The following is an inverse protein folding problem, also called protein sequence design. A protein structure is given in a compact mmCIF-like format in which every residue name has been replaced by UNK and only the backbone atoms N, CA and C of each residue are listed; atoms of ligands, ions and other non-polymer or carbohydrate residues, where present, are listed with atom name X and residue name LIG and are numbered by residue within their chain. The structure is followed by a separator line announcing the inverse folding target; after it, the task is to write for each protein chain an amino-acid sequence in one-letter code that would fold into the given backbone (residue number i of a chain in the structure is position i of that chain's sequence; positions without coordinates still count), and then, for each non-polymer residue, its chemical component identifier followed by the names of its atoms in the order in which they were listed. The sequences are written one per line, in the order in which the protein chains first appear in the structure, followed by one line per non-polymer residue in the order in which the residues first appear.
data_IF_566459020357
#
_entry.id   IF_566459020357
#
_cell.length_a   1.000
_cell.length_b   1.000
_cell.length_c   1.000
_cell.angle_alpha   90.00
_cell.angle_beta   90.00
_cell.angle_gamma   90.00
#
_symmetry.space_group_name_H-M   'P 1'
#
loop_
_entity.id
_entity.type
_entity.pdbx_description
1 polymer ?
#
# COMPACT_ATOMS: atom_id res chain seq x y z
N UNK A 1 -23.99 0.54 -6.59
CA UNK A 1 -22.31 0.50 -6.69
C UNK A 1 -21.52 0.60 -8.19
N UNK A 2 -22.46 0.50 -8.92
CA UNK A 2 -22.07 0.57 -10.69
C UNK A 2 -23.21 1.53 -11.47
N UNK A 3 -24.33 1.97 -10.90
CA UNK A 3 -25.28 2.65 -11.78
C UNK A 3 -25.27 3.92 -12.69
N UNK A 4 -23.23 4.51 -12.62
CA UNK A 4 -23.49 5.27 -13.42
C UNK A 4 -22.27 4.96 -14.48
N UNK A 5 -21.66 3.58 -14.27
CA UNK A 5 -21.17 2.78 -15.44
C UNK A 5 -22.59 2.18 -16.32
N UNK A 6 -23.09 1.80 -15.64
CA UNK A 6 -24.62 1.05 -16.21
C UNK A 6 -25.42 1.59 -17.11
N UNK A 7 -25.91 3.27 -16.58
CA UNK A 7 -26.27 4.31 -17.78
C UNK A 7 -25.49 4.70 -18.48
N UNK A 8 -23.63 5.12 -18.64
CA UNK A 8 -23.05 5.25 -19.51
C UNK A 8 -23.34 4.27 -20.91
N UNK A 9 -23.18 3.10 -20.26
CA UNK A 9 -23.04 1.82 -21.07
C UNK A 9 -24.60 1.82 -21.80
N UNK A 10 -25.28 1.67 -21.36
CA UNK A 10 -26.73 2.34 -21.57
C UNK A 10 -27.05 3.00 -22.67
N UNK A 11 -26.43 4.17 -22.36
CA UNK A 11 -26.97 5.01 -23.07
C UNK A 11 -26.46 4.76 -24.79
N UNK A 12 -24.82 5.02 -24.58
CA UNK A 12 -24.16 4.65 -25.76
C UNK A 12 -24.92 3.15 -26.88
N UNK A 13 -25.10 2.27 -26.10
CA UNK A 13 -25.98 0.75 -26.91
C UNK A 13 -27.72 1.51 -27.58
N UNK A 14 -28.42 2.39 -26.59
CA UNK A 14 -29.28 3.12 -27.40
C UNK A 14 -29.13 3.59 -28.55
N UNK A 15 -28.17 4.56 -28.27
CA UNK A 15 -27.37 5.64 -29.86
C UNK A 15 -27.50 4.69 -30.70
N UNK A 16 -27.24 3.41 -30.55
CA UNK A 16 -26.31 2.35 -31.94
C UNK A 16 -28.06 2.18 -32.23
N UNK A 17 -28.91 2.20 -31.59
CA UNK A 17 -29.52 0.98 -32.06
C UNK A 17 -30.63 1.62 -33.35
N UNK A 18 -30.47 3.29 -33.36
CA UNK A 18 -31.96 3.63 -34.00
C UNK A 18 -31.17 4.04 -35.70
N UNK A 19 -29.91 4.10 -36.13
CA UNK A 19 -29.35 4.23 -37.54
C UNK A 19 -28.76 3.45 -38.10
N UNK A 20 -28.56 3.52 -39.71
CA UNK A 20 -27.95 2.76 -40.65
C UNK A 20 -26.31 2.95 -40.25
N UNK A 21 -25.52 1.86 -39.87
CA UNK A 21 -24.14 2.49 -39.39
C UNK A 21 -22.96 2.87 -40.76
N UNK A 22 -22.97 4.16 -40.72
CA UNK A 22 -21.77 4.61 -41.81
C UNK A 22 -20.48 4.73 -40.61
N UNK A 23 -19.65 5.21 -40.99
CA UNK A 23 -18.44 5.57 -40.20
C UNK A 23 -18.45 6.57 -39.07
N UNK A 24 -19.72 7.77 -39.73
CA UNK A 24 -19.40 8.66 -38.91
C UNK A 24 -20.34 8.91 -37.74
N UNK A 25 -21.36 7.42 -38.00
CA UNK A 25 -22.43 7.31 -36.54
C UNK A 25 -21.77 6.70 -35.82
N UNK A 26 -20.92 5.54 -36.25
CA UNK A 26 -19.72 4.90 -35.14
C UNK A 26 -19.14 5.68 -34.76
N UNK A 27 -18.76 6.90 -35.03
CA UNK A 27 -17.86 7.49 -34.30
C UNK A 27 -18.60 8.55 -33.72
N UNK A 28 -19.70 8.79 -33.55
CA UNK A 28 -21.12 9.85 -32.60
C UNK A 28 -20.81 8.73 -31.72
N UNK A 29 -21.41 7.48 -31.47
CA UNK A 29 -21.32 7.20 -30.32
C UNK A 29 -20.45 6.54 -29.78
N UNK A 30 -19.38 6.30 -29.91
CA UNK A 30 -17.70 5.97 -29.59
C UNK A 30 -17.62 7.52 -28.83
N UNK A 31 -18.18 8.18 -29.33
CA UNK A 31 -17.34 9.73 -28.23
C UNK A 31 -18.80 9.58 -27.10
N UNK A 32 -20.17 9.33 -27.36
CA UNK A 32 -20.87 9.28 -26.20
C UNK A 32 -20.28 8.00 -25.04
N UNK A 33 -19.73 6.98 -25.60
CA UNK A 33 -19.27 5.81 -25.24
C UNK A 33 -17.81 6.45 -24.20
N UNK A 34 -16.91 7.33 -24.99
CA UNK A 34 -15.98 8.23 -24.38
C UNK A 34 -16.43 8.66 -22.56
N UNK A 35 -17.43 9.68 -23.27
CA UNK A 35 -18.33 10.65 -21.96
C UNK A 35 -18.39 9.48 -20.70
N UNK A 36 -19.26 8.87 -21.39
CA UNK A 36 -19.77 7.92 -20.25
C UNK A 36 -18.81 6.83 -19.20
N UNK A 37 -17.81 6.54 -19.82
CA UNK A 37 -16.63 5.55 -19.25
C UNK A 37 -15.48 7.15 -18.54
N UNK A 38 -15.54 7.96 -19.19
CA UNK A 38 -15.04 9.40 -17.61
C UNK A 38 -15.50 9.75 -17.54
N UNK A 39 -16.80 9.69 -16.82
CA UNK A 39 -17.80 9.93 -15.71
C UNK A 39 -17.90 9.15 -15.12
N UNK A 40 -17.48 7.58 -15.52
CA UNK A 40 -17.37 6.66 -14.52
C UNK A 40 -15.74 6.32 -13.89
N UNK A 41 -15.06 7.56 -14.12
CA UNK A 41 -13.47 7.05 -13.88
C UNK A 41 -12.74 5.94 -14.63
N UNK A 42 -13.35 5.68 -15.76
CA UNK A 42 -12.13 4.83 -16.33
C UNK A 42 -11.36 5.74 -16.78
N UNK A 43 -9.67 5.04 -16.53
CA UNK A 43 -8.83 5.50 -17.58
C UNK A 43 -8.57 5.86 -18.63
N UNK A 44 -8.34 7.13 -19.45
CA UNK A 44 -8.37 7.93 -20.64
C UNK A 44 -7.58 6.75 -21.60
N UNK A 45 -6.53 6.03 -21.43
CA UNK A 45 -5.69 5.26 -22.07
C UNK A 45 -6.92 3.75 -22.42
N UNK A 46 -7.44 3.42 -21.05
CA UNK A 46 -8.22 1.76 -21.07
C UNK A 46 -9.40 2.50 -22.25
N UNK A 47 -10.30 3.54 -22.21
CA UNK A 47 -10.97 4.03 -23.06
C UNK A 47 -10.92 4.14 -24.45
N UNK A 48 -9.33 4.73 -24.62
CA UNK A 48 -9.30 4.69 -25.96
C UNK A 48 -9.23 2.92 -26.51
N UNK A 49 -8.79 2.19 -26.02
CA UNK A 49 -8.54 0.56 -25.81
C UNK A 49 -9.98 -0.15 -26.53
N UNK A 50 -10.73 0.48 -25.70
CA UNK A 50 -12.18 -0.56 -25.52
C UNK A 50 -12.36 0.70 -27.16
N UNK A 51 -12.33 1.71 -27.00
CA UNK A 51 -12.77 2.50 -28.41
C UNK A 51 -12.44 1.47 -29.64
N UNK A 52 -11.06 1.56 -29.53
CA UNK A 52 -10.39 1.13 -30.78
C UNK A 52 -10.88 -0.66 -30.80
N UNK A 53 -11.25 -1.11 -30.11
CA UNK A 53 -11.27 -3.01 -30.29
C UNK A 53 -12.68 -2.65 -30.70
N UNK A 54 -13.62 -2.04 -29.96
CA UNK A 54 -15.38 -1.89 -30.68
C UNK A 54 -15.56 -1.30 -31.72
N UNK A 55 -14.75 -0.42 -32.02
CA UNK A 55 -14.77 -0.25 -33.55
C UNK A 55 -14.00 -0.89 -34.85
N UNK A 56 -13.08 -1.55 -34.49
CA UNK A 56 -12.66 -2.88 -35.21
C UNK A 56 -13.45 -3.87 -35.01
N UNK A 57 -14.54 -4.58 -33.98
CA UNK A 57 -15.57 -5.15 -34.17
C UNK A 57 -16.73 -5.10 -34.93
N UNK A 58 -17.43 -3.85 -34.78
CA UNK A 58 -18.47 -3.61 -35.57
C UNK A 58 -18.28 -3.42 -37.30
N UNK A 59 -16.90 -2.41 -37.49
CA UNK A 59 -16.49 -2.94 -38.99
C UNK A 59 -16.65 -4.21 -39.64
N UNK A 60 -17.87 -3.42 -40.64
CA UNK A 60 -18.02 -4.63 -41.52
C UNK A 60 -19.13 -5.83 -41.12
N UNK A 61 -19.41 -5.29 -40.21
CA UNK A 61 -20.46 -6.74 -39.21
C UNK A 61 -22.05 -5.65 -39.55
N UNK A 62 -22.63 -7.21 -40.46
CA UNK A 62 -24.02 -6.77 -41.12
C UNK A 62 -25.03 -7.21 -39.91
N UNK A 63 -25.78 -6.44 -39.31
CA UNK A 63 -26.97 -6.29 -38.18
C UNK A 63 -28.21 -6.04 -38.83
N UNK A 64 -29.06 -6.63 -38.79
CA UNK A 64 -30.92 -6.08 -38.51
C UNK A 64 -30.56 -5.08 -37.79
N UNK A 65 -31.42 -3.48 -38.21
CA UNK A 65 -31.37 -2.75 -37.22
C UNK A 65 -32.17 -2.91 -36.17
N UNK A 66 -32.79 -3.83 -35.60
CA UNK A 66 -33.99 -3.89 -34.79
C UNK A 66 -32.69 -4.81 -33.56
N UNK A 67 -31.58 -5.43 -34.27
CA UNK A 67 -30.78 -6.14 -33.32
C UNK A 67 -29.24 -5.20 -32.68
N UNK A 68 -29.39 -3.91 -33.41
CA UNK A 68 -27.72 -3.32 -33.31
C UNK A 68 -27.40 -2.94 -31.93
N UNK A 69 -28.42 -2.30 -31.47
CA UNK A 69 -28.32 -2.05 -29.49
C UNK A 69 -27.47 -3.56 -28.95
N UNK A 70 -28.19 -4.78 -28.83
CA UNK A 70 -28.13 -5.97 -28.25
C UNK A 70 -26.41 -6.17 -28.79
N UNK A 71 -26.31 -6.24 -30.26
CA UNK A 71 -25.05 -6.56 -30.86
C UNK A 71 -24.34 -6.02 -30.32
N UNK A 72 -24.04 -4.46 -30.04
CA UNK A 72 -23.25 -3.52 -29.77
C UNK A 72 -22.88 -3.73 -28.13
N UNK A 73 -23.98 -3.75 -27.26
CA UNK A 73 -24.21 -4.34 -25.73
C UNK A 73 -22.98 -5.56 -26.18
N UNK A 74 -23.33 -6.56 -26.44
CA UNK A 74 -23.02 -7.63 -26.45
C UNK A 74 -21.52 -7.80 -26.55
N UNK A 75 -20.86 -7.30 -27.77
CA UNK A 75 -19.46 -6.76 -28.07
C UNK A 75 -19.08 -6.35 -27.37
N UNK A 76 -19.39 -5.33 -26.45
CA UNK A 76 -18.79 -4.31 -25.48
C UNK A 76 -18.83 -5.38 -24.50
N UNK A 77 -19.71 -5.91 -23.86
CA UNK A 77 -19.71 -6.85 -22.72
C UNK A 77 -18.47 -8.14 -22.84
N UNK A 78 -18.60 -8.65 -24.20
CA UNK A 78 -17.85 -9.23 -24.47
C UNK A 78 -16.12 -9.08 -24.44
N UNK A 79 -15.61 -7.83 -24.68
CA UNK A 79 -14.53 -7.17 -24.50
C UNK A 79 -13.87 -6.98 -23.62
N UNK A 80 -14.87 -6.48 -22.43
CA UNK A 80 -14.60 -6.02 -21.05
C UNK A 80 -14.48 -7.40 -20.48
N UNK A 81 -15.42 -8.28 -20.34
CA UNK A 81 -14.83 -9.86 -20.01
C UNK A 81 -14.08 -10.38 -20.23
N UNK A 82 -13.37 -10.06 -21.68
CA UNK A 82 -11.81 -10.84 -22.08
C UNK A 82 -10.70 -9.83 -21.38
N UNK A 83 -11.11 -8.63 -20.81
CA UNK A 83 -9.65 -8.06 -19.74
C UNK A 83 -9.74 -8.73 -18.53
N UNK A 84 -11.03 -9.14 -18.02
CA UNK A 84 -10.84 -9.79 -16.79
C UNK A 84 -10.24 -11.65 -17.25
N UNK A 85 -10.54 -12.09 -18.17
CA UNK A 85 -10.20 -13.06 -18.28
C UNK A 85 -8.80 -13.31 -18.84
N UNK A 86 -8.36 -12.27 -19.49
CA UNK A 86 -6.66 -11.98 -19.58
C UNK A 86 -5.67 -11.96 -18.15
N UNK A 87 -6.32 -11.02 -17.31
CA UNK A 87 -5.96 -10.98 -15.96
C UNK A 87 -6.16 -12.18 -15.25
N UNK A 88 -6.32 -13.17 -15.78
CA UNK A 88 -6.85 -14.85 -15.00
C UNK A 88 -7.18 -14.99 -13.52
N UNK A 89 -7.90 -15.53 -12.95
CA UNK A 89 -8.33 -15.97 -11.83
C UNK A 89 -7.29 -16.55 -11.33
N UNK A 90 -7.19 -15.92 -9.66
CA UNK A 90 -6.31 -16.29 -8.03
C UNK A 90 -7.16 -17.00 -7.13
N UNK A 91 -6.91 -18.45 -7.05
CA UNK A 91 -7.41 -18.98 -5.48
C UNK A 91 -6.15 -18.46 -5.04
N UNK A 92 -6.87 -17.68 -3.54
CA UNK A 92 -5.91 -17.67 -2.47
C UNK A 92 -5.51 -18.82 -1.48
N UNK A 93 -6.52 -19.70 -1.47
CA UNK A 93 -6.75 -20.61 -0.62
C UNK A 93 -5.72 -21.67 -1.34
N UNK A 94 -6.11 -22.17 -2.44
CA UNK A 94 -5.21 -23.54 -3.65
C UNK A 94 -3.76 -23.11 -3.17
N UNK A 95 -3.31 -21.73 -3.44
CA UNK A 95 -2.17 -21.26 -3.47
C UNK A 95 -1.53 -21.23 -1.92
N UNK A 96 -1.59 -21.53 -0.97
CA UNK A 96 -1.40 -21.59 0.41
C UNK A 96 -1.53 -23.18 0.59
N UNK A 97 -2.72 -23.68 0.41
CA UNK A 97 -2.62 -25.55 0.22
C UNK A 97 -1.31 -25.94 -0.51
N UNK A 98 -0.97 -25.32 -1.47
CA UNK A 98 0.46 -26.02 -1.97
C UNK A 98 1.72 -25.34 -1.65
N UNK A 99 1.79 -24.44 -0.93
CA UNK A 99 2.98 -24.12 -0.43
C UNK A 99 2.92 -24.91 0.92
N UNK A 100 2.05 -25.01 1.42
CA UNK A 100 1.62 -25.85 2.98
C UNK A 100 2.16 -27.34 2.65
N UNK A 101 2.43 -27.72 1.45
CA UNK A 101 2.58 -29.19 0.76
C UNK A 101 4.61 -29.21 1.08
N UNK A 102 5.04 -27.90 0.97
CA UNK A 102 6.53 -28.03 1.28
C UNK A 102 7.04 -27.43 2.81
N UNK A 103 5.95 -27.68 3.41
CA UNK A 103 6.07 -27.15 5.02
C UNK A 103 6.57 -25.89 5.39
N UNK A 104 6.45 -25.11 4.39
CA UNK A 104 6.49 -23.52 4.25
C UNK A 104 5.33 -22.70 4.77
N UNK A 105 5.51 -21.56 5.04
CA UNK A 105 4.68 -20.57 5.33
C UNK A 105 4.30 -20.17 3.85
N UNK A 106 3.20 -19.61 3.32
CA UNK A 106 2.83 -18.58 2.50
C UNK A 106 2.83 -17.02 3.07
N UNK A 107 3.67 -16.61 2.20
CA UNK A 107 3.79 -15.15 2.11
C UNK A 107 3.07 -14.28 1.51
N UNK A 108 2.40 -13.33 2.13
CA UNK A 108 1.77 -11.80 1.42
C UNK A 108 2.16 -10.55 2.07
N UNK A 109 2.85 -10.06 0.81
CA UNK A 109 2.91 -8.95 1.18
C UNK A 109 2.26 -7.20 0.88
N UNK A 110 1.50 -6.83 1.68
CA UNK A 110 0.59 -5.76 1.29
C UNK A 110 1.16 -4.70 1.14
N UNK A 111 0.98 -3.88 -0.23
CA UNK A 111 1.39 -2.49 -0.31
C UNK A 111 0.30 -1.78 -1.20
N UNK A 112 0.71 -0.30 -1.65
CA UNK A 112 -0.33 0.49 -2.16
C UNK A 112 -0.34 1.75 -0.48
N UNK A 113 -1.02 2.65 -0.88
CA UNK A 113 -0.54 4.38 -0.23
C UNK A 113 -1.12 4.30 0.82
N UNK A 114 -0.85 5.38 2.17
CA UNK A 114 -1.40 5.80 3.10
C UNK A 114 -3.02 6.15 2.69
N UNK A 115 -4.22 5.82 3.48
CA UNK A 115 -5.59 6.42 3.76
C UNK A 115 -6.32 5.29 2.61
N UNK A 116 -5.55 4.14 1.65
CA UNK A 116 -6.02 3.27 1.04
C UNK A 116 -6.62 1.70 2.09
N UNK A 117 -6.51 1.91 3.07
CA UNK A 117 -7.09 0.86 4.14
C UNK A 117 -6.48 -0.74 3.91
N UNK A 118 -4.89 -0.19 3.55
CA UNK A 118 -3.92 -1.46 3.70
C UNK A 118 -4.10 -2.39 4.86
N UNK A 119 -3.73 -1.62 6.19
CA UNK A 119 -3.95 -2.06 7.60
C UNK A 119 -5.17 -2.99 7.81
N UNK A 120 -6.11 -2.39 7.55
CA UNK A 120 -7.55 -3.06 7.60
C UNK A 120 -7.81 -4.24 6.59
N UNK A 121 -7.46 -3.90 5.38
CA UNK A 121 -7.51 -4.83 4.43
C UNK A 121 -6.58 -6.08 4.59
N UNK A 122 -5.39 -6.16 5.64
CA UNK A 122 -4.57 -6.90 5.99
C UNK A 122 -5.34 -7.92 7.15
N UNK A 123 -6.14 -6.98 7.78
CA UNK A 123 -6.82 -7.38 9.30
C UNK A 123 -7.86 -8.43 8.92
N UNK A 124 -8.57 -7.62 7.82
CA UNK A 124 -10.08 -8.71 6.85
C UNK A 124 -9.39 -10.00 6.22
N UNK A 125 -8.55 -10.18 5.25
CA UNK A 125 -7.56 -11.03 4.99
C UNK A 125 -7.10 -12.22 6.19
N UNK A 126 -6.63 -11.73 7.13
CA UNK A 126 -6.24 -12.51 8.54
C UNK A 126 -7.22 -13.15 9.26
N UNK A 127 -8.32 -12.33 9.13
CA UNK A 127 -9.86 -13.28 9.38
C UNK A 127 -10.38 -13.90 8.53
N UNK A 128 -9.91 -13.81 6.98
CA UNK A 128 -10.99 -14.73 6.59
C UNK A 128 -10.16 -16.32 6.16
N UNK A 129 -8.53 -15.92 6.39
CA UNK A 129 -7.80 -16.88 6.79
C UNK A 129 -7.73 -17.78 7.90
N UNK A 130 -7.91 -16.85 8.92
CA UNK A 130 -8.15 -17.97 10.13
C UNK A 130 -10.15 -18.47 9.92
N UNK A 131 -10.91 -17.61 9.92
CA UNK A 131 -12.42 -18.60 9.71
C UNK A 131 -11.96 -19.79 8.64
N UNK A 132 -11.33 -19.39 7.66
CA UNK A 132 -10.78 -21.39 6.58
C UNK A 132 -9.80 -21.82 7.47
N UNK A 133 -9.47 -21.72 8.66
CA UNK A 133 -8.94 -22.28 9.91
C UNK A 133 -7.05 -22.45 9.41
N UNK A 134 -6.66 -21.43 8.61
CA UNK A 134 -5.43 -21.11 8.61
C UNK A 134 -4.64 -20.21 9.78
N UNK A 135 -3.21 -20.60 10.08
CA UNK A 135 -2.69 -20.10 10.80
C UNK A 135 -1.93 -18.93 10.39
N UNK A 136 -1.83 -17.78 11.44
CA UNK A 136 -1.59 -17.01 10.93
C UNK A 136 -0.91 -15.80 11.59
N UNK A 137 0.51 -15.18 10.68
CA UNK A 137 1.33 -14.32 11.58
C UNK A 137 1.24 -12.94 11.34
N UNK A 138 1.05 -11.98 11.64
CA UNK A 138 1.54 -10.56 10.89
C UNK A 138 2.49 -9.93 11.51
N UNK A 139 3.11 -9.21 10.21
CA UNK A 139 4.41 -8.48 10.52
C UNK A 139 4.02 -6.57 9.93
N UNK A 140 4.91 -5.99 11.34
CA UNK A 140 4.36 -4.50 11.23
C UNK A 140 5.68 -3.79 10.55
N UNK A 141 5.50 -4.13 9.01
CA UNK A 141 6.80 -3.55 8.51
C UNK A 141 6.77 -1.80 8.00
N UNK A 142 5.54 -1.38 8.36
CA UNK A 142 5.10 0.20 8.36
C UNK A 142 6.15 0.74 10.15
N UNK A 143 7.28 0.98 10.06
CA UNK A 143 8.18 0.79 11.11
C UNK A 143 8.54 2.40 11.36
N UNK A 144 8.19 3.48 10.89
CA UNK A 144 8.10 4.53 10.66
C UNK A 144 6.40 5.63 11.20
N UNK A 145 6.03 4.98 11.48
CA UNK A 145 4.63 5.39 11.92
C UNK A 145 4.08 4.12 12.87
N UNK A 146 4.37 4.97 14.22
CA UNK A 146 3.56 4.54 15.60
C UNK A 146 2.47 3.93 15.87
N UNK A 147 1.55 4.96 14.88
CA UNK A 147 -0.08 4.76 14.89
C UNK A 147 -0.49 3.94 13.94
N UNK A 148 0.19 3.36 13.21
CA UNK A 148 0.33 1.97 12.17
C UNK A 148 0.40 0.88 13.33
N UNK A 149 1.82 1.31 13.57
CA UNK A 149 2.46 0.06 14.58
C UNK A 149 0.91 -0.49 15.40
N UNK A 150 0.62 0.83 16.00
CA UNK A 150 -0.43 0.55 17.19
C UNK A 150 -1.82 0.19 16.43
N UNK A 151 -2.55 0.41 15.69
CA UNK A 151 -3.80 -0.39 14.78
C UNK A 151 -3.63 -1.21 14.46
N UNK A 152 -2.41 -1.54 13.78
CA UNK A 152 -1.97 -2.94 13.32
C UNK A 152 -2.44 -4.19 14.84
N UNK A 153 -1.59 -3.36 15.84
CA UNK A 153 -1.71 -4.08 17.21
C UNK A 153 -2.63 -4.73 17.54
N UNK A 154 -3.73 -3.47 17.67
CA UNK A 154 -5.46 -3.65 17.92
C UNK A 154 -5.80 -4.87 17.02
N UNK A 155 -5.84 -5.02 15.86
CA UNK A 155 -6.41 -5.26 14.95
C UNK A 155 -6.05 -6.92 15.45
N UNK A 156 -4.30 -7.37 15.49
CA UNK A 156 -4.29 -8.43 16.07
C UNK A 156 -4.48 -8.80 17.40
N UNK A 157 -4.66 -8.50 18.01
CA UNK A 157 -5.04 -8.56 19.37
C UNK A 157 -6.87 -9.00 19.42
N UNK A 158 -7.35 -8.27 18.66
CA UNK A 158 -8.71 -8.45 18.45
C UNK A 158 -8.86 -9.82 18.18
N UNK A 159 -7.84 -10.55 16.84
CA UNK A 159 -8.20 -11.61 15.98
C UNK A 159 -6.99 -12.46 16.65
N UNK A 160 -6.92 -12.26 17.92
CA UNK A 160 -6.05 -13.42 18.65
C UNK A 160 -4.55 -14.31 17.39
N UNK A 161 -3.90 -13.39 17.04
CA UNK A 161 -2.85 -13.37 16.43
C UNK A 161 -1.65 -13.30 16.43
N UNK A 162 -0.44 -13.25 16.45
CA UNK A 162 0.82 -12.86 16.40
C UNK A 162 0.86 -11.99 15.67
N UNK A 163 1.40 -10.72 16.35
CA UNK A 163 2.51 -9.76 15.68
C UNK A 163 3.72 -9.76 15.91
N UNK A 164 4.64 -9.46 14.87
CA UNK A 164 5.84 -9.79 14.60
C UNK A 164 6.12 -7.43 14.23
N UNK A 165 6.42 -6.95 15.50
CA UNK A 165 6.90 -5.93 15.55
C UNK A 165 8.36 -5.30 16.26
N UNK A 166 8.99 -4.71 15.80
CA UNK A 166 10.70 -4.06 16.25
C UNK A 166 10.22 -2.44 16.60
N UNK A 167 11.18 -2.14 16.98
CA UNK A 167 11.22 -0.65 17.77
C UNK A 167 11.32 -0.10 16.66
N UNK A 168 10.45 1.24 16.61
CA UNK A 168 10.44 2.51 15.67
C UNK A 168 11.95 3.00 14.93
N UNK A 169 11.53 2.98 13.91
CA UNK A 169 12.60 3.06 12.76
C UNK A 169 13.40 1.98 12.17
N UNK A 170 12.74 0.73 12.88
CA UNK A 170 13.49 -0.20 12.89
C UNK A 170 13.80 -0.35 11.28
N UNK A 171 14.45 -1.62 10.82
CA UNK A 171 14.58 -1.74 9.01
C UNK A 171 13.17 -2.71 8.78
N UNK A 172 12.12 -2.29 8.16
CA UNK A 172 11.14 -2.70 7.83
C UNK A 172 11.21 -4.36 7.27
N UNK A 173 12.63 -4.48 6.24
CA UNK A 173 13.19 -5.79 5.71
C UNK A 173 13.31 -7.29 7.02
N UNK A 174 14.05 -6.36 8.10
CA UNK A 174 13.94 -7.21 9.20
C UNK A 174 12.97 -7.84 9.87
N UNK A 175 11.66 -6.71 10.54
CA UNK A 175 10.56 -7.01 11.21
C UNK A 175 9.84 -8.42 10.16
N UNK A 176 10.15 -8.16 8.54
CA UNK A 176 9.32 -9.18 7.67
C UNK A 176 9.85 -10.28 7.79
N UNK A 177 11.16 -10.72 7.84
CA UNK A 177 12.20 -11.73 8.25
C UNK A 177 11.80 -12.27 9.53
N UNK A 178 11.81 -11.41 10.33
CA UNK A 178 11.72 -11.99 11.94
C UNK A 178 10.43 -12.74 11.85
N UNK A 179 9.18 -12.19 11.34
CA UNK A 179 8.14 -13.18 10.83
C UNK A 179 8.38 -14.22 10.39
N UNK A 180 9.08 -14.45 9.38
CA UNK A 180 9.21 -15.16 8.41
C UNK A 180 9.55 -16.51 9.70
N UNK A 181 10.74 -15.91 10.35
CA UNK A 181 11.79 -17.38 10.89
C UNK A 181 10.34 -17.62 12.22
N UNK A 182 10.01 -16.94 12.96
CA UNK A 182 8.52 -16.74 13.85
C UNK A 182 7.37 -18.05 13.49
N UNK A 183 7.20 -17.78 11.72
CA UNK A 183 6.07 -18.89 11.23
C UNK A 183 6.72 -20.26 11.19
N UNK A 184 8.01 -20.17 10.70
CA UNK A 184 8.58 -21.48 10.34
C UNK A 184 8.99 -22.64 11.41
N UNK A 185 9.34 -21.71 12.58
CA UNK A 185 9.91 -22.28 13.39
C UNK A 185 8.46 -22.86 14.54
N UNK A 186 7.08 -21.82 14.17
CA UNK A 186 5.89 -22.48 15.18
C UNK A 186 5.03 -23.61 14.10
N UNK A 187 5.59 -23.56 12.86
CA UNK A 187 4.88 -24.05 11.67
C UNK A 187 3.47 -23.26 11.39
N UNK A 188 3.36 -22.32 11.04
CA UNK A 188 2.32 -21.49 10.68
C UNK A 188 2.25 -21.49 9.49
N UNK A 189 0.64 -21.13 8.65
CA UNK A 189 0.51 -21.69 7.64
C UNK A 189 0.22 -20.39 6.16
N UNK A 190 0.79 -18.79 6.98
CA UNK A 190 0.74 -17.61 6.23
C UNK A 190 1.68 -16.87 7.24
N UNK A 191 1.90 -15.71 6.78
CA UNK A 191 3.03 -14.66 7.05
C UNK A 191 1.99 -13.58 6.39
N UNK A 192 1.37 -12.12 6.93
CA UNK A 192 0.86 -11.29 6.19
C UNK A 192 1.71 -9.91 6.40
N UNK A 193 2.18 -9.22 5.51
CA UNK A 193 3.10 -8.65 5.94
C UNK A 193 2.53 -6.59 5.62
N UNK A 194 2.31 -5.68 6.49
CA UNK A 194 2.21 -4.53 6.50
C UNK A 194 3.28 -3.64 6.36
N UNK A 195 3.44 -3.22 4.78
CA UNK A 195 4.26 -1.92 4.42
C UNK A 195 3.84 -0.56 4.87
N UNK A 196 4.75 0.28 5.02
CA UNK A 196 4.32 1.44 4.55
C UNK A 196 3.24 2.30 3.30
N UNK A 197 3.26 3.61 3.07
CA UNK A 197 2.23 3.75 2.19
C UNK A 197 2.33 5.23 1.78
N UNK A 198 4.16 5.84 2.25
CA UNK A 198 4.28 7.18 1.95
C UNK A 198 3.96 7.45 0.36
N UNK A 199 3.19 7.99 -0.22
CA UNK A 199 3.89 7.93 -1.97
C UNK A 199 4.46 9.15 -2.29
N UNK A 200 3.97 10.23 -1.74
CA UNK A 200 4.90 11.75 -1.67
C UNK A 200 6.43 11.42 -1.90
N UNK A 201 7.10 10.10 -1.59
CA UNK A 201 8.33 10.05 -1.57
C UNK A 201 8.53 8.41 -1.99
N UNK A 202 8.14 8.54 -3.13
CA UNK A 202 7.92 7.37 -4.07
C UNK A 202 8.95 6.67 -4.04
N UNK A 203 10.14 7.19 -4.34
CA UNK A 203 11.18 6.70 -4.33
C UNK A 203 12.16 5.59 -2.91
N UNK A 204 11.94 6.40 -1.82
CA UNK A 204 12.17 5.60 -0.63
C UNK A 204 11.32 4.50 -0.44
N UNK A 205 9.68 4.52 -0.86
CA UNK A 205 8.92 3.63 -0.52
C UNK A 205 8.83 2.38 -1.10
N UNK A 206 9.48 2.61 -2.49
CA UNK A 206 9.19 1.59 -2.71
C UNK A 206 10.94 0.61 -3.12
N UNK A 207 11.58 1.27 -3.17
CA UNK A 207 13.47 0.71 -2.31
C UNK A 207 13.30 0.31 -1.19
N UNK A 208 12.14 0.80 -0.37
CA UNK A 208 12.10 -0.08 0.82
C UNK A 208 11.03 -1.71 1.03
N UNK A 209 9.97 -0.92 -0.10
CA UNK A 209 9.35 -2.45 -0.76
C UNK A 209 9.98 -3.60 -1.46
N UNK A 210 11.26 -2.95 -2.11
CA UNK A 210 12.12 -3.81 -3.03
C UNK A 210 13.09 -4.45 -2.26
N UNK A 211 13.45 -3.78 -1.05
CA UNK A 211 14.27 -4.41 -0.19
C UNK A 211 13.24 -5.80 0.76
N UNK A 212 12.53 -5.71 1.22
CA UNK A 212 11.41 -6.48 1.56
C UNK A 212 11.18 -7.96 1.01
N UNK A 213 11.12 -7.31 -0.58
CA UNK A 213 10.77 -8.63 -1.75
C UNK A 213 12.00 -9.13 -1.61
N UNK A 214 13.42 -8.86 -1.64
CA UNK A 214 14.72 -9.68 -1.53
C UNK A 214 15.26 -10.09 -0.77
N UNK A 215 14.94 -9.77 0.64
CA UNK A 215 14.83 -10.29 1.68
C UNK A 215 14.32 -11.48 2.21
N UNK A 216 12.73 -11.21 1.97
CA UNK A 216 11.72 -12.22 2.23
C UNK A 216 11.38 -13.60 0.86
N UNK A 217 11.67 -12.39 -0.37
CA UNK A 217 10.87 -13.36 -1.21
C UNK A 217 9.20 -13.10 -1.07
N UNK A 218 8.37 -12.83 -0.99
CA UNK A 218 7.13 -12.64 -0.85
C UNK A 218 6.60 -14.08 -2.04
N UNK A 219 5.87 -14.92 -1.97
CA UNK A 219 4.95 -15.52 -2.67
C UNK A 219 3.83 -15.04 -3.65
N UNK A 220 3.39 -13.97 -2.54
CA UNK A 220 2.57 -13.64 -3.17
C UNK A 220 2.39 -11.77 -3.20
N UNK A 221 2.08 -11.22 -3.98
CA UNK A 221 1.99 -9.39 -3.58
C UNK A 221 0.13 -8.61 -3.52
N UNK A 222 -0.17 -8.13 -2.77
CA UNK A 222 -1.55 -7.37 -2.96
C UNK A 222 -1.08 -5.31 -2.85
N UNK A 223 -1.41 -5.05 -3.91
CA UNK A 223 -1.79 -3.74 -3.97
C UNK A 223 -3.07 -3.30 -3.65
N UNK A 224 -3.27 -2.52 -2.26
CA UNK A 224 -4.76 -1.84 -1.78
C UNK A 224 -4.40 -0.62 -1.96
N UNK A 225 -5.63 -0.19 -3.00
CA UNK A 225 -6.43 0.73 -3.40
C UNK A 225 -7.37 1.49 -3.20
N UNK A 226 -8.05 2.66 -3.33
CA UNK A 226 -8.77 3.34 -2.89
C UNK A 226 -9.91 3.43 -4.35
N UNK A 227 -11.09 2.85 -4.12
CA UNK A 227 -12.16 2.91 -5.23
C UNK A 227 -12.29 4.16 -5.56
N UNK A 228 -12.98 5.17 -4.29
CA UNK A 228 -13.30 6.37 -4.63
C UNK A 228 -12.52 7.48 -4.95
N UNK A 229 -10.89 7.16 -4.83
CA UNK A 229 -9.71 8.08 -5.71
C UNK A 229 -9.88 8.00 -7.40
N UNK A 230 -10.95 6.65 -7.71
CA UNK A 230 -10.53 6.46 -9.33
C UNK A 230 -9.29 6.52 -9.77
N UNK A 231 -9.11 7.46 -11.10
CA UNK A 231 -7.91 7.62 -11.55
C UNK A 231 -6.69 7.38 -10.65
N UNK A 232 -6.40 8.67 -9.64
CA UNK A 232 -5.63 8.24 -8.65
C UNK A 232 -5.23 7.09 -8.35
N UNK A 233 -5.92 6.28 -7.79
CA UNK A 233 -5.41 4.91 -7.39
C UNK A 233 -5.18 3.83 -9.20
N UNK A 234 -5.94 4.08 -9.52
CA UNK A 234 -5.11 3.60 -11.42
C UNK A 234 -4.01 4.18 -11.43
N UNK A 235 -3.50 5.67 -11.66
CA UNK A 235 -1.91 5.76 -11.37
C UNK A 235 -0.96 5.39 -10.27
N UNK A 236 -1.67 5.22 -9.07
CA UNK A 236 -0.68 4.21 -7.72
C UNK A 236 -0.40 2.66 -8.65
N UNK A 237 -1.53 2.25 -8.69
CA UNK A 237 -1.70 0.75 -9.33
C UNK A 237 -0.44 1.00 -10.34
N UNK A 238 -0.28 1.83 -11.64
CA UNK A 238 0.65 1.59 -12.59
C UNK A 238 2.42 1.94 -11.55
N UNK A 239 2.10 2.64 -11.32
CA UNK A 239 3.52 3.13 -10.42
C UNK A 239 4.12 1.92 -9.66
N UNK A 240 3.17 1.56 -8.50
CA UNK A 240 3.12 0.23 -7.63
C UNK A 240 3.49 -1.33 -9.02
N UNK A 241 2.96 -1.01 -9.80
CA UNK A 241 3.26 -2.47 -10.55
C UNK A 241 4.47 -2.43 -11.48
N UNK A 242 5.08 -1.21 -11.73
CA UNK A 242 6.51 -0.98 -12.17
C UNK A 242 7.58 -1.44 -11.67
N UNK A 243 7.10 -0.97 -10.09
CA UNK A 243 8.56 -1.03 -10.01
C UNK A 243 8.38 -2.19 -8.67
N UNK A 244 7.49 -3.34 -8.24
CA UNK A 244 7.65 -4.11 -7.37
C UNK A 244 6.69 -5.58 -8.10
N UNK A 245 5.83 -5.16 -9.47
CA UNK A 245 5.70 -5.92 -10.07
C UNK A 245 4.43 -7.29 -8.87
N UNK A 246 2.93 -6.76 -8.56
CA UNK A 246 2.17 -7.29 -7.34
C UNK A 246 1.09 -8.44 -8.02
N UNK A 247 0.69 -9.08 -7.31
CA UNK A 247 -0.09 -10.69 -8.00
C UNK A 247 -0.87 -10.17 -8.18
N UNK A 248 -2.19 -9.45 -7.68
CA UNK A 248 -3.49 -9.14 -7.64
C UNK A 248 -3.62 -7.86 -7.04
N UNK A 249 -4.64 -7.40 -6.53
CA UNK A 249 -5.64 -6.42 -6.39
C UNK A 249 -6.85 -6.20 -5.05
N UNK A 250 -6.51 -5.52 -4.08
CA UNK A 250 -7.99 -5.43 -3.10
C UNK A 250 -8.29 -3.56 -3.60
N UNK A 251 -9.52 -3.56 -3.66
CA UNK A 251 -10.22 -2.42 -3.48
C UNK A 251 -10.70 -1.78 -2.41
N UNK A 252 -10.69 -0.85 -1.93
CA UNK A 252 -11.60 -0.53 -0.44
C UNK A 252 -12.42 0.63 -0.93
N UNK A 253 -13.55 0.70 -0.26
CA UNK A 253 -14.71 1.97 0.25
C UNK A 253 -15.13 1.50 -1.10
N UNK A 254 -15.76 0.25 -1.64
CA UNK A 254 -16.41 -0.35 -3.01
C UNK A 254 -17.37 0.05 -2.68
N UNK A 255 -18.28 -0.39 -1.47
CA UNK A 255 -19.71 0.29 -1.07
C UNK A 255 -20.39 1.68 -1.08
N UNK A 256 -19.19 2.70 -1.30
CA UNK A 256 -19.28 3.85 -1.44
C UNK A 256 -19.31 4.13 -3.09
N UNK A 257 -18.18 3.52 -3.48
CA UNK A 257 -17.82 3.73 -5.24
C UNK A 257 -18.91 3.26 -5.97
N UNK A 258 -19.58 4.54 -6.63
CA UNK A 258 -20.60 4.25 -7.61
C UNK A 258 -20.55 4.49 -9.22
N UNK A 259 -19.02 3.86 -9.29
CA UNK A 259 -18.64 4.60 -10.85
C UNK A 259 -17.72 3.23 -11.22
N UNK A 260 -16.61 2.14 -10.42
CA UNK A 260 -16.75 1.09 -10.37
C UNK A 260 -15.18 1.34 -11.90
N UNK A 261 -15.38 2.16 -12.68
CA UNK A 261 -14.40 2.30 -13.42
C UNK A 261 -12.45 2.27 -12.74
N UNK A 262 -12.55 2.01 -11.96
CA UNK A 262 -10.96 1.76 -11.20
C UNK A 262 -11.06 0.53 -11.41
N UNK A 263 -11.84 -0.30 -11.21
CA UNK A 263 -11.45 -2.08 -11.31
C UNK A 263 -11.03 -2.35 -12.66
N UNK A 264 -11.58 -2.31 -13.81
CA UNK A 264 -11.50 -2.04 -15.01
C UNK A 264 -10.36 -1.64 -15.69
N UNK A 265 -9.79 0.10 -15.18
CA UNK A 265 -8.60 -0.08 -15.70
C UNK A 265 -7.26 -0.73 -14.86
N UNK A 266 -7.48 -0.64 -13.50
CA UNK A 266 -6.46 -1.45 -12.94
C UNK A 266 -6.24 -2.90 -13.35
N UNK A 267 -7.36 -3.66 -13.51
CA UNK A 267 -6.91 -5.03 -14.37
C UNK A 267 -6.28 -4.92 -15.72
N UNK A 268 -6.74 -3.81 -16.89
CA UNK A 268 -6.18 -3.45 -18.04
C UNK A 268 -4.72 -2.71 -17.81
N UNK A 269 -4.26 -2.20 -16.92
CA UNK A 269 -3.05 -1.55 -17.42
C UNK A 269 -2.05 -2.02 -16.25
N UNK A 270 -2.85 -3.56 -15.20
CA UNK A 270 -1.52 -4.40 -14.51
C UNK A 270 -1.70 -5.49 -15.12
N UNK A 271 -2.71 -5.87 -16.03
CA UNK A 271 -2.98 -7.52 -16.38
C UNK A 271 -2.80 -8.34 -15.14
N UNK A 272 -3.20 -8.17 -14.02
CA UNK A 272 -3.44 -8.65 -12.75
C UNK A 272 -4.79 -8.43 -11.98
N UNK A 273 -5.30 -9.44 -11.65
CA UNK A 273 -6.81 -10.02 -10.91
C UNK A 273 -6.92 -8.63 -10.10
N UNK A 274 -8.45 -8.40 -9.77
CA UNK A 274 -8.87 -7.70 -8.55
C UNK A 274 -9.52 -9.04 -7.81
N UNK A 275 -8.79 -9.46 -6.73
CA UNK A 275 -9.06 -10.62 -5.53
C UNK A 275 -10.31 -10.24 -4.86
N UNK A 276 -10.25 -8.92 -4.01
CA UNK A 276 -11.53 -8.87 -3.55
C UNK A 276 -11.78 -6.87 -3.31
N UNK A 277 -12.99 -7.37 -2.92
CA UNK A 277 -13.10 -5.89 -2.94
C UNK A 277 -13.79 -5.70 -1.02
N UNK A 278 -13.11 -4.66 -0.61
CA UNK A 278 -13.97 -3.92 0.68
C UNK A 278 -14.49 -3.37 0.84
N UNK A 279 -15.89 -3.63 1.49
CA UNK A 279 -17.58 -2.65 1.02
C UNK A 279 -18.02 -2.27 2.57
N UNK A 280 -17.27 -2.15 3.50
CA UNK A 280 -17.82 -1.56 4.76
C UNK A 280 -16.41 -1.57 5.79
N UNK A 281 -16.62 -1.69 7.21
CA UNK A 281 -15.50 -1.53 8.17
C UNK A 281 -15.35 -2.68 8.91
N UNK A 282 -16.65 -3.86 8.98
CA UNK A 282 -15.81 -4.97 9.60
C UNK A 282 -15.32 -6.33 8.70
N UNK A 283 -14.97 -6.70 9.82
CA UNK A 283 -13.65 -7.71 8.91
C UNK A 283 -14.54 -8.84 8.17
N UNK A 284 -15.72 -9.32 8.32
CA UNK A 284 -16.38 -9.98 7.27
C UNK A 284 -16.81 -9.67 5.72
N UNK A 285 -16.50 -7.87 6.25
CA UNK A 285 -16.85 -7.01 4.88
C UNK A 285 -15.61 -6.63 3.59
N UNK A 286 -14.97 -8.14 3.70
CA UNK A 286 -14.32 -8.20 2.39
C UNK A 286 -14.99 -9.38 1.60
N UNK A 287 -15.31 -8.91 0.22
CA UNK A 287 -16.16 -9.97 -0.59
C UNK A 287 -15.17 -10.22 -1.66
N UNK A 288 -15.34 -11.33 -2.17
CA UNK A 288 -14.56 -11.93 -3.06
C UNK A 288 -15.09 -11.05 -4.44
N UNK A 289 -13.77 -10.59 -5.54
CA UNK A 289 -14.13 -9.74 -6.99
C UNK A 289 -15.26 -11.14 -7.87
N UNK A 290 -16.37 -11.05 -8.30
CA UNK A 290 -16.83 -11.23 -9.62
C UNK A 290 -17.37 -10.78 -10.18
N UNK A 291 -16.31 -11.05 -11.49
CA UNK A 291 -16.93 -10.70 -12.84
C UNK A 291 -18.03 -10.34 -13.54
N UNK A 292 -18.50 -11.36 -13.14
CA UNK A 292 -20.06 -12.01 -13.56
C UNK A 292 -20.67 -10.97 -12.77
N UNK A 293 -20.92 -10.71 -11.58
CA UNK A 293 -21.81 -9.36 -11.03
C UNK A 293 -21.40 -8.31 -11.27
N UNK A 294 -19.77 -8.17 -11.36
CA UNK A 294 -19.30 -6.96 -11.85
C UNK A 294 -20.06 -6.51 -13.09
N UNK A 295 -19.90 -7.42 -14.47
CA UNK A 295 -20.73 -7.19 -15.85
C UNK A 295 -22.21 -6.71 -15.58
N UNK A 296 -22.78 -7.46 -14.84
CA UNK A 296 -24.56 -7.55 -14.39
C UNK A 296 -24.70 -6.52 -13.63
N UNK A 297 -24.14 -5.81 -12.88
CA UNK A 297 -24.51 -4.69 -12.37
C UNK A 297 -24.20 -3.45 -13.19
N UNK A 298 -22.64 -3.92 -14.13
CA UNK A 298 -22.66 -2.83 -15.08
C UNK A 298 -23.29 -2.33 -16.05
N UNK A 299 -23.72 -3.46 -16.81
CA UNK A 299 -24.97 -4.09 -18.03
C UNK A 299 -26.91 -4.58 -17.94
N UNK A 300 -26.97 -4.43 -16.52
CA UNK A 300 -28.17 -5.26 -16.31
C UNK A 300 -27.95 -6.63 -16.62
N UNK A 301 -29.16 -7.41 -16.53
CA UNK A 301 -29.18 -8.76 -16.84
C UNK A 301 -28.57 -9.48 -18.53
N UNK A 302 -27.57 -10.68 -17.72
CA UNK A 302 -26.86 -10.67 -19.18
C UNK A 302 -27.38 -12.02 -19.63
N UNK A 303 -28.78 -12.36 -19.16
CA UNK A 303 -29.74 -13.29 -19.97
C UNK A 303 -29.48 -12.95 -21.24
N UNK A 304 -29.10 -13.27 -22.73
CA UNK A 304 -28.81 -13.61 -23.56
C UNK A 304 -27.72 -12.90 -24.31
N UNK A 305 -26.74 -13.19 -23.66
CA UNK A 305 -24.81 -12.85 -24.49
C UNK A 305 -24.86 -14.26 -24.76
N UNK A 306 -24.36 -13.71 -26.20
CA UNK A 306 -23.45 -15.32 -26.47
C UNK A 306 -22.09 -15.66 -26.10
N UNK A 307 -22.42 -16.05 -24.94
CA UNK A 307 -20.67 -16.44 -24.22
C UNK A 307 -20.17 -18.09 -24.49
N UNK A 308 -19.16 -18.13 -25.39
CA UNK A 308 -18.35 -19.19 -25.25
C UNK A 308 -17.72 -19.26 -23.79
N UNK A 309 -18.52 -19.47 -23.16
CA UNK A 309 -17.67 -20.08 -21.87
C UNK A 309 -17.57 -21.68 -21.86
N UNK A 310 -16.15 -21.77 -21.38
CA UNK A 310 -16.03 -23.63 -21.36
C UNK A 310 -16.31 -23.74 -19.83
N UNK A 311 -17.51 -25.17 -20.28
CA UNK A 311 -18.49 -25.42 -19.07
C UNK A 311 -17.50 -26.49 -18.03
N UNK A 312 -17.20 -25.64 -16.63
CA UNK A 312 -17.01 -26.33 -15.45
C UNK A 312 -17.96 -27.57 -15.74
N UNK A 313 -17.60 -28.75 -15.52
CA UNK A 313 -18.96 -29.66 -15.38
C UNK A 313 -18.50 -29.58 -14.04
N UNK A 314 -19.51 -29.24 -13.24
CA UNK A 314 -20.32 -29.76 -11.80
C UNK A 314 -20.04 -31.24 -11.13
N UNK A 315 -18.45 -31.79 -10.55
CA UNK A 315 -18.01 -32.82 -10.20
C UNK A 315 -18.94 -33.16 -8.91
N UNK A 316 -19.91 -33.96 -8.67
CA UNK A 316 -20.93 -34.38 -7.91
C UNK A 316 -19.75 -35.01 -6.89
N UNK A 317 -20.42 -34.90 -5.73
CA UNK A 317 -19.42 -35.75 -4.43
C UNK A 317 -19.47 -36.95 -4.48
N UNK A 318 -17.89 -38.07 -4.26
CA UNK A 318 -18.15 -39.45 -4.40
C UNK A 318 -19.17 -39.71 -2.92
N UNK A 319 -20.09 -40.43 -2.99
CA UNK A 319 -20.65 -40.93 -1.74
C UNK A 319 -19.40 -41.98 -1.42
N UNK A 320 -18.91 -41.75 -0.18
CA UNK A 320 -18.33 -42.97 0.34
C UNK A 320 -18.75 -44.17 1.38
N UNK A 321 -18.56 -45.36 0.23
CA UNK A 321 -19.06 -46.52 0.63
C UNK A 321 -17.69 -47.16 1.48
N UNK A 322 -18.22 -47.87 2.94
CA UNK A 322 -17.41 -47.97 3.66
C UNK A 322 -17.05 -49.41 3.82
N UNK A 323 -15.89 -49.95 3.83
CA UNK A 323 -15.25 -51.58 4.51
C UNK A 323 -13.99 -51.19 4.46
N UNK A 324 -13.32 -52.56 4.93
CA UNK A 324 -13.50 -52.67 6.53
C UNK A 324 -11.84 -52.79 7.18
N UNK A 325 -11.71 -52.85 8.28
CA UNK A 325 -10.32 -52.45 8.96
C UNK A 325 -9.52 -53.97 8.57
N UNK A 326 -7.83 -53.48 8.49
CA UNK A 326 -6.84 -54.51 8.44
C UNK A 326 -6.59 -55.70 9.88
N UNK A 327 -6.81 -56.45 10.27
CA UNK A 327 -6.69 -57.55 11.46
C UNK A 327 -4.73 -56.97 11.58
N UNK A 328 -4.64 -57.26 13.00
CA UNK A 328 -3.60 -57.44 13.63
C UNK A 328 -2.74 -58.60 14.02
N UNK A 329 -1.65 -58.49 13.27
CA UNK A 329 -0.25 -60.01 12.85
C UNK A 329 0.61 -59.08 14.13
N UNK A 330 1.34 -60.12 14.77
CA UNK A 330 2.11 -59.83 16.12
C UNK A 330 3.58 -60.02 15.75
N UNK A 331 4.55 -59.14 16.34
CA UNK A 331 6.00 -58.67 16.73
C UNK A 331 6.89 -60.09 16.16
N UNK A 332 8.38 -60.13 15.89
CA UNK A 332 9.06 -60.53 17.29
C UNK A 332 9.84 -59.21 17.32
N UNK A 333 10.74 -59.09 18.61
CA UNK A 333 11.52 -58.10 18.68
C UNK A 333 13.19 -59.00 17.96
N UNK A 334 14.35 -57.97 18.23
CA UNK A 334 15.63 -57.79 18.35
C UNK A 334 15.79 -56.72 19.76
N UNK A 335 16.85 -57.64 20.81
CA UNK A 335 17.89 -57.27 21.34
C UNK A 335 18.29 -55.97 21.36
N UNK A 336 18.33 -55.52 22.65
CA UNK A 336 19.16 -54.58 23.76
C UNK A 336 20.81 -55.12 23.05
N UNK A 337 21.56 -53.65 23.04
CA UNK A 337 22.73 -53.68 22.93
C UNK A 337 23.45 -52.39 23.91
N UNK A 338 24.02 -52.49 24.50
CA UNK A 338 24.48 -51.68 25.26
C UNK A 338 24.92 -50.50 24.82
N UNK A 339 24.44 -49.23 25.54
CA UNK A 339 25.23 -47.73 25.50
C UNK A 339 26.86 -48.16 25.93
N UNK A 340 27.85 -47.13 25.73
CA UNK A 340 28.93 -46.86 26.25
C UNK A 340 28.97 -45.56 26.98
N UNK A 341 29.70 -45.25 28.08
CA UNK A 341 29.66 -44.85 28.77
C UNK A 341 30.76 -42.95 28.32
N UNK A 342 30.33 -42.20 28.93
CA UNK A 342 31.25 -40.95 27.93
C UNK A 342 32.37 -40.91 28.98
N UNK A 343 33.64 -40.56 28.24
CA UNK A 343 35.17 -40.39 28.20
C UNK A 343 34.91 -38.97 28.88
N UNK A 344 35.29 -38.77 30.06
CA UNK A 344 35.69 -37.48 30.92
C UNK A 344 36.65 -37.26 30.39
N UNK A 345 37.14 -35.94 29.90
CA UNK A 345 37.85 -35.01 29.36
C UNK A 345 37.81 -33.71 30.01
N UNK A 346 38.91 -33.29 30.77
CA UNK A 346 39.47 -32.33 31.73
C UNK A 346 38.99 -30.96 31.24
N UNK A 347 38.43 -30.18 32.53
CA UNK A 347 38.17 -29.06 32.67
C UNK A 347 39.19 -27.96 32.47
N UNK A 348 39.80 -27.54 31.65
CA UNK A 348 41.01 -26.62 31.33
C UNK A 348 40.63 -25.45 32.56
N UNK A 349 41.92 -25.23 33.38
CA UNK A 349 42.02 -24.49 34.38
C UNK A 349 41.84 -23.05 33.93
N UNK A 350 41.51 -21.78 34.84
CA UNK A 350 41.43 -20.25 34.18
C UNK A 350 42.71 -19.46 33.91
N UNK A 351 43.08 -19.20 32.89
CA UNK A 351 44.19 -18.85 32.52
C UNK A 351 44.52 -16.79 33.14
N UNK A 352 45.07 -16.48 33.84
CA UNK A 352 45.22 -14.87 34.96
C UNK A 352 44.87 -13.92 34.08
N UNK A 353 44.27 -12.93 34.70
CA UNK A 353 44.70 -11.92 34.02
C UNK A 353 45.20 -10.83 33.87
N UNK A 354 46.05 -10.42 32.87
CA UNK A 354 46.79 -9.29 33.26
C UNK A 354 46.86 -8.65 34.08
N UNK A 355 47.05 -7.76 35.68
CA UNK A 355 47.16 -6.73 35.77
C UNK A 355 47.65 -5.92 35.36
N UNK A 356 46.71 -4.34 34.90
CA UNK A 356 46.99 -3.41 34.68
C UNK A 356 47.80 -2.24 35.60
N UNK A 357 48.83 -2.60 34.98
CA UNK A 357 49.55 -1.15 35.99
C UNK A 357 49.31 0.46 35.70
N UNK A 358 49.09 1.03 36.67
CA UNK A 358 48.28 2.70 36.46
C UNK A 358 49.19 3.05 35.40
N UNK A 359 48.45 3.88 34.50
CA UNK A 359 49.27 4.87 33.85
C UNK A 359 48.64 6.25 33.99
N UNK A 360 50.25 6.41 34.39
CA UNK A 360 50.01 8.54 35.11
C UNK A 360 49.38 9.17 34.38
N UNK A 361 48.60 10.23 34.32
CA UNK A 361 47.86 11.41 33.72
C UNK A 361 48.81 12.48 33.57
N UNK A 362 49.40 12.39 32.14
CA UNK A 362 50.37 13.61 31.75
C UNK A 362 49.33 14.21 31.08
N UNK A 363 49.69 15.14 31.53
CA UNK A 363 49.02 16.59 30.72
C UNK A 363 49.52 16.59 29.52
N UNK A 364 48.58 17.38 28.29
CA UNK A 364 49.03 17.53 27.20
C UNK A 364 50.05 19.08 26.92
N UNK A 365 50.39 19.83 26.93
CA UNK A 365 51.10 21.02 26.09
C UNK A 365 51.14 21.07 24.85
N UNK A 366 50.79 22.05 24.51
CA UNK A 366 50.32 22.66 23.25
C UNK A 366 50.81 22.50 22.09
N UNK A 367 50.50 22.06 20.62
CA UNK A 367 51.11 21.95 19.42
C UNK A 367 50.10 23.24 18.76
N UNK A 368 50.73 23.27 17.50
CA UNK A 368 50.78 24.99 16.99
C UNK A 368 49.28 24.93 16.20
N UNK A 369 48.80 26.35 15.95
CA UNK A 369 47.84 26.52 15.52
C UNK A 369 47.82 26.19 13.86
N UNK A 370 46.89 25.81 12.72
CA UNK A 370 46.57 25.81 11.73
C UNK A 370 45.85 27.32 10.96
N UNK A 371 46.26 27.67 10.33
CA UNK A 371 46.23 29.03 9.72
C UNK A 371 44.63 28.68 9.41
N UNK A 372 43.97 29.82 9.13
CA UNK A 372 42.40 30.06 9.37
C UNK A 372 42.59 29.78 7.44
N UNK A 373 41.59 28.32 6.89
CA UNK A 373 41.08 28.55 5.57
C UNK A 373 39.36 28.93 6.26
N UNK A 374 39.42 30.25 5.40
CA UNK A 374 37.96 30.55 5.16
C UNK A 374 37.31 29.49 4.62
N UNK A 375 36.17 28.49 4.98
CA UNK A 375 35.18 28.06 4.23
C UNK A 375 34.19 28.74 4.02
N UNK A 376 33.55 28.79 2.81
CA UNK A 376 32.32 28.67 2.94
C UNK A 376 31.60 28.28 3.26
N UNK A 377 31.19 26.84 4.02
CA UNK A 377 30.24 26.34 4.56
C UNK A 377 29.54 26.85 5.70
N UNK A 378 28.46 26.88 6.11
CA UNK A 378 27.54 27.95 6.97
C UNK A 378 27.63 26.95 8.10
N UNK A 379 27.71 25.87 8.20
CA UNK A 379 27.77 24.50 8.86
C UNK A 379 28.76 23.68 9.28
N UNK A 380 30.02 24.47 8.78
CA UNK A 380 31.24 23.99 9.26
C UNK A 380 31.54 23.48 10.75
N UNK A 381 31.83 22.53 11.14
CA UNK A 381 32.04 22.34 12.82
C UNK A 381 30.84 21.92 13.85
N UNK A 382 29.60 21.82 12.98
CA UNK A 382 28.60 21.52 13.43
C UNK A 382 28.19 19.88 13.38
N UNK A 383 27.66 19.32 14.21
CA UNK A 383 27.58 17.76 13.97
C UNK A 383 25.90 18.32 13.39
N UNK A 384 25.79 16.91 12.27
CA UNK A 384 24.19 17.22 11.77
C UNK A 384 23.20 16.36 12.92
N UNK A 385 23.44 15.88 13.92
CA UNK A 385 22.86 15.69 14.35
C UNK A 385 21.77 16.90 15.57
N UNK A 386 23.47 17.62 16.10
CA UNK A 386 22.43 18.89 16.51
C UNK A 386 21.88 20.03 15.67
N UNK A 387 22.24 20.41 13.88
CA UNK A 387 21.52 20.15 13.20
C UNK A 387 19.66 20.12 13.01
N UNK A 388 19.79 18.76 12.72
CA UNK A 388 18.34 18.35 13.32
C UNK A 388 17.80 18.15 14.34
N UNK A 389 18.47 18.32 15.47
CA UNK A 389 17.63 18.36 16.71
C UNK A 389 17.16 19.89 17.16
N UNK A 390 18.13 20.80 16.56
CA UNK A 390 18.00 22.01 16.44
C UNK A 390 16.32 22.25 15.35
N UNK A 391 16.75 22.22 14.46
CA UNK A 391 15.38 22.31 13.56
C UNK A 391 13.76 21.84 13.68
N UNK A 392 14.30 20.58 14.11
CA UNK A 392 13.16 19.79 14.46
C UNK A 392 12.80 20.64 16.25
N UNK A 393 13.56 21.19 17.28
CA UNK A 393 12.93 21.68 18.76
C UNK A 393 12.70 23.17 18.24
N UNK A 394 12.94 23.78 17.39
CA UNK A 394 12.29 25.17 17.12
C UNK A 394 11.25 25.43 15.45
N UNK A 395 11.17 23.93 14.80
CA UNK A 395 10.41 23.71 13.45
C UNK A 395 11.00 24.63 12.54
N UNK A 396 12.44 25.13 12.50
CA UNK A 396 12.77 25.45 11.43
C UNK A 396 13.26 24.71 10.02
N UNK A 397 12.54 25.41 8.73
CA UNK A 397 12.61 24.67 8.08
C UNK A 397 13.63 24.70 7.30
N UNK A 398 14.25 24.22 6.17
CA UNK A 398 15.67 24.08 5.64
C UNK A 398 15.74 25.40 5.07
N UNK A 399 17.26 25.81 4.96
CA UNK A 399 16.82 27.35 4.51
C UNK A 399 17.33 27.07 2.94
N UNK A 400 16.54 28.38 2.27
CA UNK A 400 16.57 28.05 0.76
C UNK A 400 17.77 29.22 0.39
N UNK A 401 18.60 29.76 0.92
CA UNK A 401 19.54 30.61 0.09
C UNK A 401 20.61 30.77 1.38
N UNK A 402 22.05 30.93 0.70
CA UNK A 402 23.01 30.59 1.63
C UNK A 402 22.86 31.96 2.49
N UNK A 403 22.57 32.97 2.25
CA UNK A 403 22.16 33.67 3.94
C UNK A 403 21.55 33.16 4.97
N UNK A 404 20.61 32.67 4.81
CA UNK A 404 19.30 31.55 5.76
C UNK A 404 20.53 30.62 5.78
N UNK A 405 20.78 29.93 5.24
CA UNK A 405 21.95 28.72 5.74
C UNK A 405 23.09 29.18 6.98
N UNK A 406 23.73 30.63 6.42
CA UNK A 406 24.43 31.13 7.46
C UNK A 406 24.02 31.97 8.51
N UNK A 407 22.93 32.06 8.21
CA UNK A 407 22.01 32.64 9.94
C UNK A 407 22.03 31.57 10.71
N UNK A 408 21.48 30.14 9.91
CA UNK A 408 21.02 29.00 10.66
C UNK A 408 22.19 28.50 11.29
N UNK A 409 23.18 28.43 11.01
CA UNK A 409 24.57 27.93 10.97
C UNK A 409 24.78 28.40 12.59
N UNK A 410 25.07 29.50 12.72
CA UNK A 410 25.02 30.92 13.50
C UNK A 410 24.30 30.68 14.98
N UNK A 411 22.84 30.39 14.87
CA UNK A 411 22.08 30.46 15.35
C UNK A 411 22.03 28.81 16.57
N UNK A 412 22.82 27.84 15.43
CA UNK A 412 23.05 26.72 16.57
C UNK A 412 24.16 26.30 17.17
N UNK A 413 25.17 27.24 16.12
CA UNK A 413 26.28 28.07 17.20
C UNK A 413 26.11 28.32 18.76
N UNK A 414 25.06 29.24 18.56
CA UNK A 414 24.98 29.92 19.88
C UNK A 414 24.22 28.94 20.68
N UNK A 415 23.11 28.46 20.18
CA UNK A 415 22.55 27.17 20.79
C UNK A 415 23.24 26.39 21.87
N UNK A 416 24.29 25.56 20.98
CA UNK A 416 25.31 24.35 21.12
C UNK A 416 26.29 25.37 22.30
N UNK A 417 27.01 26.49 22.32
CA UNK A 417 27.53 27.20 22.96
C UNK A 417 26.64 27.73 24.39
N UNK A 418 25.27 28.14 24.76
CA UNK A 418 24.24 27.93 26.16
C UNK A 418 24.29 26.89 26.36
N UNK A 419 24.41 25.55 25.98
CA UNK A 419 24.12 24.06 26.97
C UNK A 419 23.06 23.50 26.32
N UNK A 420 22.97 22.73 25.88
CA UNK A 420 21.74 22.10 25.10
C UNK A 420 20.69 22.05 26.40
N UNK A 421 19.32 22.54 26.26
CA UNK A 421 18.10 22.77 26.90
C UNK A 421 18.03 21.14 27.40
N UNK A 422 17.88 20.35 28.51
CA UNK A 422 16.94 19.62 29.10
C UNK A 422 16.07 18.55 28.93
N UNK A 423 16.03 17.76 28.73
CA UNK A 423 14.26 17.13 28.67
C UNK A 423 13.57 17.49 29.60
N UNK A 424 12.62 18.45 29.15
CA UNK A 424 11.70 19.23 29.96
C UNK A 424 11.37 20.63 30.55
N UNK A 425 12.37 21.26 30.32
CA UNK A 425 12.57 22.78 30.50
C UNK A 425 11.92 23.53 29.53
N UNK A 426 11.36 22.98 28.55
CA UNK A 426 10.97 23.51 27.23
C UNK A 426 9.17 24.10 27.62
N UNK A 427 9.32 25.53 28.29
CA UNK A 427 8.01 26.32 27.32
C UNK A 427 8.28 27.67 28.25
N UNK A 428 9.64 28.20 28.31
CA UNK A 428 9.45 30.42 28.46
C UNK A 428 11.20 30.90 28.12
N UNK A 429 11.05 30.70 27.17
CA UNK A 429 11.76 32.37 26.23
C UNK A 429 11.19 31.71 24.92
N UNK A 430 11.35 33.23 23.96
CA UNK A 430 11.15 33.76 22.84
C UNK A 430 9.20 33.66 22.51
N UNK A 431 8.18 33.93 23.65
CA UNK A 431 7.08 34.80 22.93
C UNK A 431 7.16 36.26 23.40
N UNK A 432 8.05 37.07 23.65
CA UNK A 432 7.67 38.68 24.32
C UNK A 432 8.61 39.42 23.49
N UNK A 433 9.00 38.98 22.26
CA UNK A 433 9.88 40.11 21.34
C UNK A 433 8.82 40.50 20.08
N UNK A 434 7.87 38.89 19.87
CA UNK A 434 7.37 39.67 18.14
C UNK A 434 5.42 40.21 18.26
N UNK A 435 5.05 40.20 19.93
CA UNK A 435 3.94 40.52 19.85
C UNK A 435 3.86 42.04 19.74
N UNK A 436 4.97 42.69 19.66
CA UNK A 436 5.34 44.27 20.15
C UNK A 436 5.26 44.92 18.98
N UNK A 437 5.63 44.51 18.06
CA UNK A 437 6.11 45.21 16.75
C UNK A 437 4.96 44.97 15.61
N UNK A 438 4.12 43.94 15.82
CA UNK A 438 2.53 43.88 14.83
C UNK A 438 1.46 44.93 15.62
N UNK A 439 1.56 44.73 16.48
CA UNK A 439 0.55 45.82 17.04
C UNK A 439 0.64 47.22 17.37
N UNK A 440 2.02 48.00 17.12
CA UNK A 440 2.50 48.73 16.64
C UNK A 440 2.24 48.99 15.07
N UNK A 441 2.31 48.41 14.10
CA UNK A 441 2.07 48.49 12.78
C UNK A 441 0.87 48.23 12.32
N UNK A 442 -0.38 47.91 13.05
CA UNK A 442 -2.00 48.10 12.79
C UNK A 442 -2.62 49.03 13.43
N UNK A 443 -1.72 50.17 14.46
CA UNK A 443 -2.64 51.03 15.40
C UNK A 443 -2.22 52.29 14.11
N UNK A 444 -1.07 52.55 13.44
CA UNK A 444 -0.39 53.65 12.81
C UNK A 444 -1.09 53.69 11.51
N UNK A 445 -1.55 52.30 10.71
CA UNK A 445 -2.52 51.92 9.70
C UNK A 445 -4.09 52.11 10.09
N UNK A 446 -4.65 52.28 11.15
CA UNK A 446 -5.93 52.49 11.51
C UNK A 446 -5.98 54.14 11.79
N UNK A 447 -4.84 54.67 12.36
CA UNK A 447 -4.92 56.54 12.57
C UNK A 447 -4.74 56.93 11.07
N UNK A 448 -3.57 56.31 10.46
CA UNK A 448 -3.78 56.80 9.30
C UNK A 448 -4.98 56.68 8.17
N UNK A 449 -6.12 55.86 8.68
CA UNK A 449 -6.99 55.91 7.42
C UNK A 449 -7.93 56.66 7.71
N UNK A 450 -8.38 56.82 9.47
CA UNK A 450 -9.51 57.67 9.97
C UNK A 450 -9.04 59.21 9.89
N UNK A 451 -8.05 59.32 9.65
CA UNK A 451 -7.67 60.88 8.98
C UNK A 451 -7.76 61.21 7.67
N UNK A 452 -7.98 60.38 6.70
CA UNK A 452 -8.33 60.73 5.52
C UNK A 452 -9.99 60.65 4.93
N UNK A 453 -10.83 60.39 5.88
CA UNK A 453 -11.96 60.50 5.57
C UNK A 453 -13.01 61.57 5.99
N UNK A 454 -12.23 63.02 6.16
CA UNK A 454 -13.04 64.07 6.99
C UNK A 454 -12.99 65.36 6.15
N UNK A 455 -12.52 64.85 5.32
CA UNK A 455 -12.41 66.08 4.09
C UNK A 455 -12.49 65.77 2.35
N UNK A 456 -13.79 66.34 2.20
CA UNK A 456 -14.61 66.38 0.80
C UNK A 456 -15.60 66.01 0.20
N UNK A 457 -16.50 66.81 0.05
CA UNK A 457 -17.84 66.97 -1.13
C UNK A 457 -18.91 66.72 -0.55
N UNK A 458 -19.52 67.92 0.15
CA UNK A 458 -20.56 68.62 -0.59
C UNK A 458 -21.17 68.35 -1.89
N UNK A 459 -22.25 68.59 -2.07
CA UNK A 459 -22.90 69.29 -3.33
C UNK A 459 -23.39 68.18 -4.62
N UNK A 460 -24.86 67.98 -5.25
CA UNK A 460 -25.16 68.94 -5.35
C UNK A 460 -26.48 67.29 -5.33
#
# INVERSE_FOLDING_TARGET
MFDKLRNAFSNAAKSLGEKELNDKDIEEILYELEISLMESDVASEVIDTIKSDLKTQLLGSKVDKKEIEKFVKDRLISNISSLFDAAGTVDLFELINEKKKTVQPFLILFVGINGTGKTTSLAKVAYMLQQAKYSVVVAAADTFRAGAIEQLREHTNRLNLKLVAQNYNSDPAAVARDAVLYAKSHKMDCVLIDTAGRMQTSKNLMEQIAKITKVVNPDFKIFVGDSLAGNDTVNQAREFFEHVKFNGSILTKSDADARGGAALSIVKITSTPVLYLGVGQEYSDLKPFDKELFLETVFGSLSGVDRKTPKQELVEEPIVESKPEPIVESKPEPIVESKPEPIVESKPEPIPEPKLKPVQVTKPEPKPEPKQIESDDPFEGIADKDIAKYSNLYDIAPPENDDEATKLGNAIRQWIKKGRPKPGEEKKQESDQEIDSKHKQDKEEEKSKKKRGVFGFFKK
#
